data_IF_583774438195
#
_entry.id   IF_583774438195
#
_cell.length_a   1.000
_cell.length_b   1.000
_cell.length_c   1.000
_cell.angle_alpha   90.00
_cell.angle_beta   90.00
_cell.angle_gamma   90.00
#
_symmetry.space_group_name_H-M   'P 1'
#
loop_
_entity.id
_entity.type
_entity.pdbx_description
1 polymer ?
#
# COMPACT_ATOMS: atom_id res chain seq x y z
N UNK A 1 2.52 -25.91 -1.76
CA UNK A 1 3.41 -24.76 -1.82
C UNK A 1 3.24 -23.26 -0.66
N UNK A 2 3.62 -22.32 -1.04
CA UNK A 2 3.98 -21.59 -0.27
C UNK A 2 2.66 -20.85 -0.19
N UNK A 3 2.12 -20.31 1.11
CA UNK A 3 1.15 -19.31 1.19
C UNK A 3 1.81 -17.65 1.88
N UNK A 4 1.10 -16.83 1.47
CA UNK A 4 0.79 -15.21 0.64
C UNK A 4 0.36 -14.86 2.39
N UNK A 5 1.56 -14.87 3.46
CA UNK A 5 1.60 -14.26 5.18
C UNK A 5 0.53 -13.04 5.03
N UNK A 6 -0.03 -12.53 6.03
CA UNK A 6 -0.61 -11.31 6.73
C UNK A 6 1.15 -10.35 7.05
N UNK A 7 0.48 -9.08 6.83
CA UNK A 7 1.41 -8.15 6.79
C UNK A 7 2.28 -8.19 8.05
N UNK A 8 1.56 -8.06 9.03
CA UNK A 8 1.96 -8.15 10.72
C UNK A 8 2.52 -9.18 11.04
N UNK A 9 2.43 -10.39 10.72
CA UNK A 9 2.97 -11.75 11.05
C UNK A 9 4.37 -12.00 10.21
N UNK A 10 4.68 -11.55 9.09
CA UNK A 10 5.27 -11.50 7.84
C UNK A 10 6.67 -10.08 8.63
N UNK A 11 6.11 -9.06 9.20
CA UNK A 11 7.09 -7.99 9.93
C UNK A 11 7.37 -8.89 11.40
N UNK A 12 6.88 -9.87 12.18
CA UNK A 12 6.93 -10.24 13.01
C UNK A 12 8.02 -11.49 12.95
N UNK A 13 8.16 -12.25 11.79
CA UNK A 13 9.24 -13.26 11.67
C UNK A 13 10.46 -12.68 11.11
N UNK A 14 10.44 -11.01 10.48
CA UNK A 14 10.95 -10.21 9.87
C UNK A 14 12.27 -9.77 10.96
N UNK A 15 11.37 -9.31 12.61
CA UNK A 15 11.58 -9.05 13.39
C UNK A 15 12.65 -10.18 14.16
N UNK A 16 12.46 -11.32 13.92
CA UNK A 16 13.23 -12.37 14.56
C UNK A 16 14.24 -12.45 14.10
N UNK A 17 14.18 -12.69 12.90
CA UNK A 17 15.26 -12.47 11.69
C UNK A 17 16.53 -10.86 12.32
N UNK A 18 16.14 -9.70 12.34
CA UNK A 18 16.23 -8.74 12.26
C UNK A 18 17.22 -8.72 13.94
N UNK A 19 16.60 -9.22 14.78
CA UNK A 19 17.04 -8.91 16.12
C UNK A 19 18.00 -9.60 16.75
N UNK A 20 18.38 -10.80 15.35
CA UNK A 20 19.65 -11.38 15.96
C UNK A 20 20.95 -10.82 15.39
N UNK A 21 20.61 -9.70 14.35
CA UNK A 21 22.16 -8.68 13.98
C UNK A 21 21.85 -7.79 15.09
N UNK A 22 20.90 -6.79 15.19
CA UNK A 22 20.58 -5.93 15.92
C UNK A 22 19.58 -5.88 17.02
N UNK A 23 20.22 -5.64 18.20
CA UNK A 23 18.89 -5.95 19.45
C UNK A 23 18.27 -4.58 19.48
N UNK A 24 16.74 -5.04 19.04
CA UNK A 24 16.00 -3.36 19.38
C UNK A 24 15.09 -4.32 19.56
N UNK A 25 13.66 -3.39 20.25
CA UNK A 25 12.32 -3.95 20.80
C UNK A 25 11.66 -3.79 19.34
N UNK A 26 10.67 -4.30 19.37
CA UNK A 26 9.50 -4.46 18.72
C UNK A 26 8.99 -3.68 17.88
N UNK A 27 8.05 -2.67 19.37
CA UNK A 27 7.81 -1.21 19.11
C UNK A 27 8.30 -0.64 17.81
N UNK A 28 9.82 -0.14 18.31
CA UNK A 28 10.54 0.49 17.30
C UNK A 28 11.22 -0.01 15.77
N UNK A 29 11.23 -1.03 16.14
CA UNK A 29 11.42 -2.08 14.44
C UNK A 29 10.37 -1.94 13.70
N UNK A 30 8.53 -2.17 14.18
CA UNK A 30 7.70 -2.43 13.44
C UNK A 30 7.71 -1.24 12.09
N UNK A 31 7.64 -0.68 12.51
CA UNK A 31 7.30 0.90 11.24
C UNK A 31 8.59 0.26 10.68
N UNK A 32 10.05 0.27 10.82
CA UNK A 32 11.21 0.05 9.59
C UNK A 32 11.28 -0.95 9.23
N UNK A 33 10.10 -2.44 10.10
CA UNK A 33 10.32 -3.43 9.44
C UNK A 33 9.09 -3.34 8.37
N UNK A 34 8.34 -2.91 8.50
CA UNK A 34 7.19 -2.42 7.27
C UNK A 34 7.81 -2.16 5.73
N UNK A 35 8.73 -1.06 5.99
CA UNK A 35 9.01 -0.75 5.04
C UNK A 35 10.25 -1.10 4.74
N UNK A 36 10.99 -2.26 4.96
CA UNK A 36 11.98 -3.23 4.73
C UNK A 36 11.70 -4.24 3.90
N UNK A 37 10.20 -4.85 4.25
CA UNK A 37 9.56 -5.65 3.98
C UNK A 37 9.16 -5.18 2.53
N UNK A 38 8.43 -4.36 2.28
CA UNK A 38 8.20 -3.53 1.06
C UNK A 38 9.78 -3.30 -0.01
N UNK A 39 10.83 -2.96 0.74
CA UNK A 39 11.63 -2.98 -0.26
C UNK A 39 12.48 -4.25 -0.23
N UNK A 40 12.06 -5.24 0.15
CA UNK A 40 12.47 -6.98 0.00
C UNK A 40 11.71 -7.74 -1.47
N UNK A 41 10.27 -7.14 -1.22
CA UNK A 41 9.11 -7.09 -2.30
C UNK A 41 9.24 -6.95 -3.65
N UNK A 42 9.69 -5.79 -3.72
CA UNK A 42 10.27 -5.03 -4.63
C UNK A 42 12.02 -5.65 -5.12
N UNK A 43 12.53 -5.91 -4.68
CA UNK A 43 13.59 -5.94 -4.93
C UNK A 43 13.60 -7.88 -5.69
N UNK A 44 12.44 -8.62 -5.32
CA UNK A 44 12.12 -10.09 -5.71
C UNK A 44 11.68 -9.58 -7.09
N UNK A 45 10.36 -8.56 -6.73
CA UNK A 45 9.48 -8.68 -8.07
C UNK A 45 10.30 -7.73 -9.35
N UNK A 46 11.48 -7.16 -8.83
CA UNK A 46 12.39 -6.56 -9.95
C UNK A 46 13.34 -7.30 -10.33
N UNK A 47 13.69 -8.76 -10.18
CA UNK A 47 14.10 -10.04 -9.58
C UNK A 47 16.18 -8.86 -9.76
N UNK A 48 16.32 -8.22 -9.03
CA UNK A 48 17.44 -7.40 -8.66
C UNK A 48 18.40 -8.61 -7.46
N UNK A 49 19.63 -8.49 -8.30
CA UNK A 49 20.33 -9.01 -7.40
C UNK A 49 20.47 -8.67 -6.11
N UNK A 50 20.38 -8.92 -5.11
CA UNK A 50 20.00 -8.50 -3.75
C UNK A 50 21.76 -8.51 -3.16
N UNK A 51 22.70 -9.25 -3.59
CA UNK A 51 24.14 -9.02 -2.89
C UNK A 51 24.70 -8.23 -3.69
N UNK A 52 24.24 -8.11 -5.19
CA UNK A 52 24.92 -7.00 -5.56
C UNK A 52 24.42 -5.59 -5.18
N UNK A 53 23.40 -5.31 -4.93
CA UNK A 53 23.06 -4.36 -4.59
C UNK A 53 23.24 -3.82 -3.01
N UNK A 54 23.10 -4.68 -1.68
CA UNK A 54 23.60 -4.37 -0.75
C UNK A 54 25.05 -4.14 -0.66
N UNK A 55 26.06 -4.99 -1.44
CA UNK A 55 27.30 -4.50 -1.69
C UNK A 55 27.48 -2.93 -1.86
N UNK A 56 26.83 -2.76 -3.25
CA UNK A 56 26.96 -1.61 -3.95
C UNK A 56 26.59 -0.23 -3.02
N UNK A 57 25.47 -0.39 -2.04
CA UNK A 57 24.61 0.47 -1.19
C UNK A 57 25.99 0.43 -0.05
N UNK A 58 26.34 -0.25 0.34
CA UNK A 58 27.42 0.04 1.35
C UNK A 58 28.87 0.56 1.05
N UNK A 59 29.26 0.50 -0.23
CA UNK A 59 30.66 0.75 -0.93
C UNK A 59 30.22 2.12 -1.40
N UNK A 60 28.96 2.52 -1.99
CA UNK A 60 28.58 4.30 -2.44
C UNK A 60 28.73 4.65 -1.03
N UNK A 61 28.46 3.86 0.20
CA UNK A 61 28.40 5.29 1.55
C UNK A 61 29.51 5.13 1.77
N UNK A 62 30.79 4.10 1.75
CA UNK A 62 31.95 4.40 2.09
C UNK A 62 32.98 5.60 1.42
N UNK A 63 32.41 5.46 0.25
CA UNK A 63 32.70 6.64 -1.17
C UNK A 63 32.06 7.79 -1.22
N UNK A 64 32.07 8.77 -0.26
CA UNK A 64 30.96 9.96 0.54
C UNK A 64 31.09 10.73 -0.94
N UNK A 65 31.98 10.65 -1.94
CA UNK A 65 32.88 11.77 -2.55
C UNK A 65 32.26 12.20 -3.86
N UNK A 66 31.28 11.58 -4.42
CA UNK A 66 30.41 11.65 -5.59
C UNK A 66 29.00 10.91 -5.85
N UNK A 67 27.53 11.82 -5.35
CA UNK A 67 26.33 11.75 -5.63
C UNK A 67 25.45 12.01 -6.74
N UNK A 68 26.77 12.01 -7.67
CA UNK A 68 26.14 12.82 -9.35
C UNK A 68 25.33 12.38 -9.98
N UNK A 69 25.22 10.47 -9.80
CA UNK A 69 24.70 9.35 -10.57
C UNK A 69 23.35 9.02 -9.71
N UNK A 70 22.73 9.44 -8.56
CA UNK A 70 22.16 8.97 -7.79
C UNK A 70 20.43 9.85 -8.74
N UNK A 71 19.73 9.09 -8.12
CA UNK A 71 18.36 9.59 -8.86
C UNK A 71 17.24 11.03 -7.85
N UNK A 72 17.00 11.74 -8.39
CA UNK A 72 16.30 12.94 -7.67
C UNK A 72 15.73 11.98 -6.10
N UNK A 73 15.64 10.87 -6.15
CA UNK A 73 14.10 10.03 -5.32
C UNK A 73 15.49 9.87 -4.19
N UNK A 74 16.54 9.53 -4.96
CA UNK A 74 17.19 8.72 -3.70
C UNK A 74 18.26 10.08 -2.97
N UNK A 75 18.64 11.18 -3.90
CA UNK A 75 19.04 11.88 -3.04
C UNK A 75 18.13 12.36 -1.77
N UNK A 76 16.86 12.47 -2.66
CA UNK A 76 16.02 13.23 -1.02
C UNK A 76 15.78 12.17 0.08
N UNK A 77 16.10 10.62 -0.20
CA UNK A 77 16.28 9.90 0.85
C UNK A 77 17.91 10.01 2.06
N UNK A 78 18.59 9.95 1.10
CA UNK A 78 19.62 10.73 1.85
C UNK A 78 19.71 11.69 2.52
N UNK A 79 19.45 12.86 2.19
CA UNK A 79 19.08 13.67 2.10
C UNK A 79 17.90 14.09 3.87
N UNK A 80 16.86 12.77 3.37
CA UNK A 80 16.08 13.07 4.38
C UNK A 80 16.84 12.27 6.28
N UNK A 81 17.78 11.15 5.94
CA UNK A 81 18.74 10.42 6.69
C UNK A 81 19.66 11.04 7.57
N UNK A 82 20.20 12.21 6.45
CA UNK A 82 21.14 13.57 6.86
C UNK A 82 20.99 14.17 7.95
N UNK A 83 19.64 14.91 7.50
CA UNK A 83 18.57 15.76 8.76
C UNK A 83 18.79 15.44 9.49
N UNK A 84 19.08 14.11 10.43
CA UNK A 84 18.82 13.82 11.80
C UNK A 84 19.85 13.34 12.90
N UNK A 85 21.08 13.91 12.12
CA UNK A 85 22.37 14.13 12.83
C UNK A 85 22.99 15.24 12.95
N UNK A 86 22.75 15.42 14.46
CA UNK A 86 23.83 16.48 15.17
C UNK A 86 25.43 16.02 14.91
N UNK A 87 26.50 17.03 14.69
CA UNK A 87 27.56 16.91 13.95
C UNK A 87 28.50 16.53 15.00
N UNK A 88 28.34 16.45 16.77
CA UNK A 88 28.99 15.81 17.22
C UNK A 88 29.08 14.41 17.86
N UNK A 89 27.74 13.72 16.92
CA UNK A 89 27.51 12.03 17.33
C UNK A 89 27.93 11.66 16.51
N UNK A 90 28.42 11.95 15.10
CA UNK A 90 28.66 11.76 13.84
C UNK A 90 28.75 9.90 13.74
N UNK A 91 29.80 10.09 14.62
CA UNK A 91 31.28 8.81 14.26
C UNK A 91 30.40 7.84 14.61
N UNK A 92 29.30 7.43 15.96
CA UNK A 92 29.03 6.51 16.51
C UNK A 92 27.65 6.39 15.51
N UNK A 93 27.28 7.14 15.05
CA UNK A 93 25.38 7.24 14.57
C UNK A 93 25.88 6.56 12.76
N UNK A 94 27.13 7.26 12.58
CA UNK A 94 27.19 6.80 11.00
C UNK A 94 27.97 5.27 11.29
N UNK A 95 28.54 4.57 11.99
CA UNK A 95 29.07 3.88 12.24
C UNK A 95 27.71 2.58 12.20
N UNK A 96 26.96 2.95 13.28
CA UNK A 96 25.65 2.23 13.72
C UNK A 96 24.96 1.88 12.43
N UNK A 97 24.43 3.36 11.28
CA UNK A 97 23.93 3.49 10.33
C UNK A 97 24.35 2.21 9.14
N UNK A 98 25.63 2.28 9.42
CA UNK A 98 26.57 1.74 7.84
C UNK A 98 26.58 0.42 8.49
N UNK A 99 26.57 -0.75 9.50
CA UNK A 99 26.47 -1.75 9.98
C UNK A 99 25.15 -2.46 9.34
N UNK A 100 24.25 -1.54 9.93
CA UNK A 100 22.78 -1.59 9.00
C UNK A 100 22.61 -1.97 8.16
N UNK A 101 23.21 -1.39 7.00
CA UNK A 101 23.35 -1.61 5.57
C UNK A 101 24.22 -3.29 5.31
N UNK A 102 25.34 -2.94 6.22
CA UNK A 102 26.01 -4.03 5.94
C UNK A 102 25.41 -5.86 6.35
N UNK A 103 24.34 -5.45 7.08
CA UNK A 103 23.92 -6.73 7.72
C UNK A 103 22.47 -6.92 6.67
N UNK A 104 21.45 -6.10 5.86
CA UNK A 104 20.78 -6.30 5.27
C UNK A 104 20.51 -7.38 3.92
N UNK A 105 21.62 -7.66 3.30
CA UNK A 105 22.05 -8.76 2.80
C UNK A 105 21.70 -10.12 3.21
N UNK A 106 22.54 -10.36 4.57
CA UNK A 106 22.15 -11.83 5.33
C UNK A 106 20.64 -11.38 5.67
N UNK A 107 20.10 -9.97 6.52
CA UNK A 107 19.13 -10.45 7.12
C UNK A 107 17.77 -10.50 5.53
N UNK A 108 18.08 -10.46 4.80
CA UNK A 108 17.20 -10.70 3.27
C UNK A 108 17.23 -12.26 3.30
N UNK A 109 18.37 -12.59 3.12
CA UNK A 109 18.64 -14.45 3.10
C UNK A 109 18.01 -14.90 4.01
N UNK A 110 18.08 -14.33 5.31
CA UNK A 110 18.37 -15.74 6.23
C UNK A 110 16.15 -15.49 6.03
N UNK A 111 15.60 -14.32 6.08
CA UNK A 111 14.02 -14.07 5.74
C UNK A 111 13.92 -15.15 5.36
N UNK A 112 14.19 -14.99 4.36
CA UNK A 112 13.40 -15.63 2.68
C UNK A 112 13.89 -17.26 3.02
N UNK A 113 14.95 -17.79 3.75
CA UNK A 113 15.09 -18.98 4.01
C UNK A 113 14.27 -19.61 5.82
N UNK A 114 13.92 -18.38 6.28
CA UNK A 114 12.72 -18.82 7.29
C UNK A 114 11.83 -18.91 6.94
N UNK A 115 11.18 -18.46 6.17
CA UNK A 115 9.82 -18.28 5.30
C UNK A 115 9.38 -19.15 4.98
N UNK A 116 10.32 -20.07 3.83
CA UNK A 116 10.39 -21.00 3.14
C UNK A 116 10.04 -22.61 3.95
N UNK A 117 10.73 -22.39 5.18
CA UNK A 117 10.91 -23.38 6.28
C UNK A 117 9.58 -23.39 6.79
N UNK A 118 8.76 -22.11 6.81
CA UNK A 118 7.39 -22.40 7.60
C UNK A 118 6.58 -21.86 6.45
N UNK A 119 6.49 -22.46 5.24
CA UNK A 119 5.65 -22.70 4.26
C UNK A 119 4.92 -21.55 3.69
N UNK A 120 6.01 -20.00 4.20
CA UNK A 120 4.84 -19.37 3.94
C UNK A 120 6.23 -17.56 3.21
N UNK A 121 5.46 -17.09 2.32
CA UNK A 121 6.34 -16.15 1.28
C UNK A 121 5.59 -14.67 1.61
N UNK A 122 6.18 -13.70 0.99
CA UNK A 122 5.05 -12.31 0.90
C UNK A 122 5.29 -12.29 -0.80
N UNK A 123 4.81 -11.28 -1.31
CA UNK A 123 4.09 -11.52 -2.64
C UNK A 123 5.20 -11.84 -3.49
N UNK A 124 6.33 -10.53 -3.75
CA UNK A 124 7.70 -10.70 -4.77
C UNK A 124 8.37 -11.85 -4.36
N UNK A 125 8.56 -12.63 -3.34
CA UNK A 125 9.17 -13.54 -3.07
C UNK A 125 8.48 -14.85 -3.97
N UNK A 126 7.05 -14.69 -4.40
CA UNK A 126 6.00 -15.89 -4.56
C UNK A 126 6.20 -15.30 -6.48
N UNK A 127 6.23 -14.34 -6.78
CA UNK A 127 6.60 -13.74 -8.44
C UNK A 127 7.91 -14.19 -8.45
N UNK A 128 9.09 -13.89 -8.18
CA UNK A 128 10.47 -14.11 -8.04
C UNK A 128 10.67 -16.01 -8.09
N UNK A 129 10.17 -16.54 -7.15
CA UNK A 129 10.00 -18.09 -7.68
C UNK A 129 9.25 -18.44 -9.06
N UNK A 130 8.25 -17.85 -9.24
CA UNK A 130 7.49 -18.27 -10.46
C UNK A 130 8.18 -17.95 -11.63
N UNK A 131 9.03 -16.59 -12.09
CA UNK A 131 9.98 -16.33 -12.87
C UNK A 131 11.14 -16.92 -12.85
N UNK A 132 11.83 -17.62 -12.13
CA UNK A 132 12.98 -18.25 -11.88
C UNK A 132 12.27 -19.90 -12.44
N UNK A 133 11.52 -20.27 -11.95
CA UNK A 133 10.72 -21.43 -12.20
C UNK A 133 10.31 -21.28 -13.82
N UNK A 134 10.25 -20.66 -14.37
CA UNK A 134 9.81 -20.38 -15.85
C UNK A 134 11.19 -19.97 -16.57
N UNK A 135 12.10 -19.45 -15.75
CA UNK A 135 13.63 -19.71 -16.38
C UNK A 135 13.84 -20.97 -16.84
N UNK A 136 13.96 -22.15 -15.83
CA UNK A 136 14.33 -23.30 -15.60
C UNK A 136 13.04 -24.23 -16.57
N UNK A 137 12.49 -23.93 -17.01
CA UNK A 137 11.32 -24.51 -18.26
C UNK A 137 11.00 -25.51 -17.38
N UNK A 138 9.99 -25.26 -15.79
CA UNK A 138 9.11 -25.86 -15.44
C UNK A 138 7.97 -25.35 -15.22
N UNK A 139 8.04 -24.86 -16.33
CA UNK A 139 6.08 -24.87 -16.23
C UNK A 139 5.72 -25.44 -17.76
N UNK A 140 4.36 -26.20 -18.01
CA UNK A 140 4.24 -26.40 -19.02
C UNK A 140 2.62 -26.06 -18.98
N UNK A 141 1.62 -25.84 -20.11
CA UNK A 141 0.44 -25.65 -20.27
C UNK A 141 -0.03 -26.32 -20.97
N UNK A 142 -1.37 -26.69 -20.62
CA UNK A 142 -1.94 -27.61 -21.71
C UNK A 142 -2.44 -26.59 -22.92
N UNK A 143 -1.90 -27.68 -24.10
CA UNK A 143 -1.98 -27.01 -25.44
C UNK A 143 -3.30 -26.47 -25.93
N UNK A 144 -4.05 -26.16 -25.41
CA UNK A 144 -6.18 -25.71 -25.53
C UNK A 144 -6.69 -24.47 -24.44
N UNK A 145 -5.11 -23.96 -23.78
CA UNK A 145 -5.53 -22.61 -23.26
C UNK A 145 -5.07 -21.57 -23.53
N UNK A 146 -5.81 -20.73 -23.66
CA UNK A 146 -5.82 -18.96 -24.21
C UNK A 146 -5.99 -17.84 -22.94
N UNK A 147 -4.97 -17.53 -23.15
CA UNK A 147 -4.92 -16.25 -21.76
C UNK A 147 -5.00 -14.67 -22.49
N UNK A 148 -5.74 -14.04 -21.98
CA UNK A 148 -5.89 -12.33 -22.19
C UNK A 148 -5.61 -11.52 -20.93
N UNK A 149 -4.48 -10.79 -21.64
CA UNK A 149 -4.01 -9.68 -20.50
C UNK A 149 -4.55 -8.37 -21.09
N UNK A 150 -4.99 -8.37 -19.43
CA UNK A 150 -5.97 -6.79 -19.90
C UNK A 150 -5.53 -5.84 -18.58
N UNK A 151 -5.57 -4.80 -18.69
CA UNK A 151 -5.58 -3.83 -17.60
C UNK A 151 -4.38 -3.08 -16.72
N UNK A 152 -3.23 -3.87 -17.33
CA UNK A 152 -1.79 -3.49 -17.02
C UNK A 152 -1.85 -2.37 -17.75
N UNK A 153 -0.70 -1.51 -16.39
CA UNK A 153 0.28 -0.39 -17.66
C UNK A 153 1.93 -0.40 -16.63
N UNK A 154 2.28 -0.36 -15.44
CA UNK A 154 3.46 -0.62 -15.01
C UNK A 154 3.86 -2.16 -14.39
N UNK A 155 4.92 -2.40 -15.41
CA UNK A 155 5.00 -4.27 -14.98
C UNK A 155 6.42 -4.68 -14.73
N UNK A 156 6.40 -5.28 -13.74
CA UNK A 156 7.61 -5.62 -13.13
C UNK A 156 8.36 -6.57 -14.07
N UNK A 157 9.70 -6.49 -13.52
CA UNK A 157 10.39 -7.45 -14.20
C UNK A 157 9.60 -9.13 -14.68
N UNK A 158 9.51 -9.82 -12.95
CA UNK A 158 8.58 -11.02 -13.10
C UNK A 158 7.43 -11.04 -13.86
N UNK A 159 6.73 -10.12 -13.95
CA UNK A 159 5.50 -10.12 -14.80
C UNK A 159 5.73 -9.95 -16.18
N UNK A 160 7.35 -9.16 -16.65
CA UNK A 160 7.53 -9.11 -18.22
C UNK A 160 7.99 -10.48 -18.64
N UNK A 161 8.50 -11.01 -17.60
CA UNK A 161 9.26 -12.53 -17.90
C UNK A 161 7.40 -13.73 -18.01
N UNK A 162 6.93 -13.27 -17.16
CA UNK A 162 5.50 -14.20 -17.27
C UNK A 162 5.41 -13.86 -18.93
N UNK A 163 4.77 -12.30 -19.37
CA UNK A 163 4.36 -12.18 -20.16
C UNK A 163 4.71 -13.42 -21.60
N UNK A 164 6.01 -12.74 -21.34
CA UNK A 164 7.29 -13.17 -22.27
C UNK A 164 7.09 -14.82 -22.63
N UNK A 165 7.23 -15.77 -21.58
CA UNK A 165 6.34 -16.96 -21.26
C UNK A 165 5.33 -17.22 -21.82
N UNK A 166 3.94 -16.56 -21.27
CA UNK A 166 2.67 -16.59 -21.68
C UNK A 166 2.73 -16.59 -23.13
N UNK A 167 3.48 -15.45 -24.16
CA UNK A 167 3.36 -15.05 -25.44
C UNK A 167 4.08 -15.82 -26.24
N UNK A 168 4.68 -16.97 -25.98
CA UNK A 168 5.57 -17.99 -26.75
C UNK A 168 4.75 -19.08 -26.31
N UNK A 169 4.31 -20.00 -24.84
CA UNK A 169 3.80 -20.78 -24.82
C UNK A 169 2.56 -21.54 -24.89
N UNK A 170 1.73 -20.14 -25.38
CA UNK A 170 0.28 -20.65 -25.66
C UNK A 170 -0.07 -19.21 -26.31
N UNK A 171 -1.55 -19.41 -26.70
CA UNK A 171 -2.05 -18.21 -27.22
C UNK A 171 -2.52 -17.74 -26.02
N UNK A 172 -1.80 -16.17 -26.47
CA UNK A 172 -1.84 -15.08 -25.48
C UNK A 172 -2.09 -13.52 -26.29
N UNK A 173 -3.44 -12.93 -26.11
CA UNK A 173 -3.71 -11.77 -26.74
C UNK A 173 -3.57 -10.98 -25.00
N UNK A 174 -3.10 -9.48 -25.34
CA UNK A 174 -2.78 -8.27 -24.84
C UNK A 174 -3.89 -7.24 -25.20
N UNK A 175 -4.24 -6.47 -24.30
CA UNK A 175 -5.35 -5.69 -24.53
C UNK A 175 -5.00 -4.60 -23.44
N UNK A 176 -4.36 -3.63 -24.35
CA UNK A 176 -3.70 -1.54 -23.58
C UNK A 176 -4.70 -0.43 -23.48
N UNK A 177 -4.86 -0.59 -22.49
CA UNK A 177 -6.03 0.74 -22.36
C UNK A 177 -5.16 1.90 -22.01
N UNK A 178 -5.20 2.65 -23.25
CA UNK A 178 -4.41 3.89 -23.27
C UNK A 178 -5.25 4.78 -24.14
N UNK A 179 -4.86 5.96 -24.05
CA UNK A 179 -5.09 7.54 -25.09
C UNK A 179 -3.99 8.19 -25.80
N UNK A 180 -4.03 8.32 -27.22
CA UNK A 180 -3.17 8.52 -28.10
C UNK A 180 -2.51 10.06 -27.19
N UNK A 181 -3.31 10.92 -27.14
CA UNK A 181 -3.01 12.14 -26.19
C UNK A 181 -1.72 11.59 -25.24
N UNK A 182 -1.73 10.76 -24.16
CA UNK A 182 -0.16 10.36 -23.84
C UNK A 182 0.72 9.59 -24.20
N UNK A 183 0.29 8.52 -25.44
CA UNK A 183 1.06 7.84 -25.94
C UNK A 183 1.80 8.37 -27.05
N UNK A 184 1.12 9.31 -27.81
CA UNK A 184 2.06 9.90 -28.66
C UNK A 184 2.93 10.67 -29.11
N UNK A 185 3.00 11.84 -27.37
CA UNK A 185 4.20 12.46 -27.06
C UNK A 185 4.96 11.71 -26.11
N UNK A 186 5.73 11.74 -26.47
CA UNK A 186 7.14 11.51 -25.43
C UNK A 186 7.44 11.94 -23.91
N UNK A 187 7.34 13.17 -24.03
CA UNK A 187 7.42 13.93 -22.97
C UNK A 187 6.12 13.69 -21.90
N UNK A 188 5.16 13.00 -22.15
CA UNK A 188 4.34 12.63 -21.51
C UNK A 188 4.15 11.16 -20.33
N UNK A 189 4.72 11.12 -18.89
CA UNK A 189 5.14 10.39 -18.23
C UNK A 189 3.59 9.16 -18.22
N UNK A 190 2.66 9.87 -18.23
CA UNK A 190 1.65 9.41 -18.37
C UNK A 190 1.33 7.96 -19.31
N UNK A 191 2.00 8.03 -20.03
CA UNK A 191 2.40 7.19 -21.58
C UNK A 191 3.36 6.46 -21.38
N UNK A 192 4.35 6.36 -20.51
CA UNK A 192 5.63 5.94 -20.66
C UNK A 192 5.77 4.18 -20.59
N UNK A 193 5.23 3.75 -19.59
CA UNK A 193 4.95 2.46 -19.81
C UNK A 193 4.12 1.89 -20.69
N UNK A 194 2.97 2.30 -21.13
CA UNK A 194 2.25 2.07 -22.07
C UNK A 194 2.71 1.68 -23.39
N UNK A 195 3.94 2.82 -23.77
CA UNK A 195 4.90 2.63 -25.09
C UNK A 195 5.55 1.71 -25.07
N UNK A 196 6.22 1.52 -23.97
CA UNK A 196 6.86 0.15 -23.94
C UNK A 196 6.24 -1.37 -23.81
N UNK A 197 5.49 -1.11 -23.29
CA UNK A 197 4.39 -2.25 -23.00
C UNK A 197 3.75 -3.19 -24.43
N UNK A 198 3.29 -1.83 -25.25
CA UNK A 198 3.02 -1.93 -26.61
C UNK A 198 3.82 -2.53 -27.73
N UNK A 199 5.19 -1.86 -27.32
CA UNK A 199 6.81 -2.40 -28.07
C UNK A 199 6.78 -4.29 -27.86
N UNK A 200 6.61 -4.50 -26.62
CA UNK A 200 7.21 -6.15 -25.58
C UNK A 200 6.00 -6.95 -25.76
N UNK A 201 4.92 -6.17 -26.61
CA UNK A 201 4.03 -7.26 -26.17
C UNK A 201 2.65 -6.52 -26.72
N UNK A 202 2.50 -6.60 -28.42
CA UNK A 202 1.63 -6.18 -29.31
C UNK A 202 0.10 -6.46 -28.74
N UNK A 203 -0.64 -5.47 -28.62
CA UNK A 203 -1.80 -6.53 -29.18
C UNK A 203 -2.52 -6.83 -30.48
N UNK A 204 -3.08 -7.62 -30.80
CA UNK A 204 -3.41 -8.58 -31.69
C UNK A 204 -4.53 -7.50 -32.43
N UNK A 205 -5.30 -7.16 -31.65
CA UNK A 205 -6.58 -6.21 -31.82
C UNK A 205 -6.02 -4.31 -31.14
N UNK A 206 -5.83 -3.53 -31.80
CA UNK A 206 -6.02 -1.93 -30.81
C UNK A 206 -7.24 -1.67 -30.88
N UNK A 207 -7.81 -1.24 -29.67
CA UNK A 207 -9.07 -0.54 -29.67
C UNK A 207 -8.59 0.91 -29.92
N UNK A 208 -9.51 1.67 -30.49
CA UNK A 208 -9.84 3.43 -30.88
C UNK A 208 -9.63 3.98 -29.59
N UNK A 209 -8.47 4.72 -29.24
CA UNK A 209 -8.29 5.11 -28.05
C UNK A 209 -8.08 6.63 -28.33
N UNK A 210 -8.74 7.68 -28.55
CA UNK A 210 -8.84 9.13 -29.01
C UNK A 210 -9.73 10.11 -28.30
N UNK A 211 -9.97 9.41 -26.86
CA UNK A 211 -11.31 10.41 -26.20
C UNK A 211 -10.98 11.29 -25.57
N UNK A 212 -9.75 11.53 -24.79
CA UNK A 212 -9.21 12.48 -24.60
C UNK A 212 -9.53 14.09 -24.74
N UNK A 213 -8.94 14.31 -26.03
CA UNK A 213 -9.12 15.12 -26.92
C UNK A 213 -10.75 15.14 -27.15
N UNK A 214 -11.65 14.50 -26.92
CA UNK A 214 -13.31 14.42 -27.21
C UNK A 214 -13.90 16.27 -26.33
N UNK A 215 -15.25 16.51 -27.38
CA UNK A 215 -15.18 17.62 -26.08
C UNK A 215 -16.07 17.21 -24.55
N UNK A 216 -15.78 18.10 -23.80
CA UNK A 216 -16.02 17.71 -22.43
C UNK A 216 -17.32 18.48 -21.72
N UNK A 217 -18.07 18.49 -20.99
CA UNK A 217 -18.88 19.44 -19.99
C UNK A 217 -17.86 19.24 -18.73
N UNK A 218 -17.27 20.65 -18.14
CA UNK A 218 -16.82 20.85 -17.02
C UNK A 218 -17.12 22.02 -16.00
N UNK A 219 -17.90 21.61 -14.84
CA UNK A 219 -17.93 22.72 -13.99
C UNK A 219 -17.06 22.92 -12.58
N UNK A 220 -16.94 23.72 -12.46
CA UNK A 220 -16.23 24.14 -11.27
C UNK A 220 -16.98 25.01 -10.41
N UNK A 221 -17.21 24.12 -9.40
CA UNK A 221 -18.07 24.53 -8.21
C UNK A 221 -17.02 25.03 -6.97
N UNK A 222 -17.18 25.79 -6.46
CA UNK A 222 -16.93 26.21 -4.92
C UNK A 222 -17.81 26.51 -3.82
N UNK A 223 -17.65 25.72 -2.30
CA UNK A 223 -18.59 25.73 -1.73
C UNK A 223 -18.10 26.15 -0.24
N UNK A 224 -18.49 26.69 0.67
CA UNK A 224 -18.50 27.28 1.94
C UNK A 224 -17.69 25.99 2.63
N UNK A 225 -17.99 25.37 2.55
CA UNK A 225 -17.72 24.22 3.69
C UNK A 225 -17.89 22.48 2.71
N UNK A 226 -17.19 21.37 3.34
CA UNK A 226 -17.22 20.46 3.39
C UNK A 226 -18.75 19.68 2.90
N UNK A 227 -19.42 20.14 4.14
CA UNK A 227 -20.58 19.39 4.63
C UNK A 227 -21.74 20.01 3.28
N UNK A 228 -21.44 20.86 2.33
CA UNK A 228 -22.57 21.96 2.11
C UNK A 228 -21.62 21.31 0.39
N UNK A 229 -20.51 20.97 -0.27
CA UNK A 229 -20.04 20.45 -0.87
C UNK A 229 -20.74 18.91 -0.83
N UNK A 230 -21.08 18.08 0.22
CA UNK A 230 -21.78 17.22 -0.15
C UNK A 230 -23.23 17.02 -0.33
N UNK A 231 -23.61 17.82 0.30
CA UNK A 231 -25.10 18.28 -0.39
C UNK A 231 -25.48 18.78 -1.39
N UNK A 232 -24.48 19.23 -2.06
CA UNK A 232 -24.40 20.12 -3.48
C UNK A 232 -24.28 18.93 -4.41
N UNK A 233 -23.41 18.05 -4.37
CA UNK A 233 -23.52 16.49 -4.82
C UNK A 233 -24.41 15.46 -5.37
N UNK A 234 -25.34 16.03 -4.43
CA UNK A 234 -26.90 15.24 -3.66
C UNK A 234 -27.62 16.21 -4.66
N UNK A 235 -27.87 17.16 -4.98
CA UNK A 235 -28.72 18.20 -5.87
C UNK A 235 -27.76 17.79 -7.52
N UNK A 236 -26.56 17.86 -7.76
CA UNK A 236 -26.27 17.23 -9.08
C UNK A 236 -26.79 16.11 -9.33
N UNK A 237 -26.66 15.18 -8.30
CA UNK A 237 -27.33 13.07 -8.44
C UNK A 237 -28.61 13.85 -8.80
N UNK A 238 -29.23 14.31 -7.68
CA UNK A 238 -30.97 13.75 -8.64
C UNK A 238 -31.23 14.88 -9.51
N UNK A 239 -30.09 15.69 -10.04
CA UNK A 239 -30.83 16.88 -11.03
C UNK A 239 -30.55 15.49 -12.10
N UNK A 240 -29.07 14.78 -12.78
CA UNK A 240 -29.20 14.07 -13.50
C UNK A 240 -30.04 12.73 -13.28
N UNK A 241 -30.34 12.14 -12.07
CA UNK A 241 -31.35 11.02 -12.38
C UNK A 241 -32.77 11.96 -12.94
N UNK A 242 -33.49 12.90 -13.01
CA UNK A 242 -34.76 13.45 -13.29
C UNK A 242 -34.09 13.83 -14.91
N UNK A 243 -32.71 13.94 -15.31
CA UNK A 243 -32.93 14.31 -16.70
C UNK A 243 -32.35 13.07 -17.78
N UNK A 244 -31.46 12.07 -17.34
CA UNK A 244 -31.21 10.66 -17.63
C UNK A 244 -32.21 9.34 -17.40
N UNK A 245 -32.95 9.51 -16.07
CA UNK A 245 -33.32 8.63 -15.45
C UNK A 245 -32.43 7.44 -14.39
N UNK A 246 -32.75 6.72 -14.03
CA UNK A 246 -31.71 5.82 -12.73
C UNK A 246 -30.35 5.95 -12.96
N UNK A 247 -29.71 6.30 -11.87
CA UNK A 247 -28.37 6.45 -12.10
C UNK A 247 -27.21 5.15 -12.48
N UNK A 248 -26.55 4.77 -12.92
CA UNK A 248 -25.86 3.08 -12.86
C UNK A 248 -24.55 3.46 -12.74
N UNK A 249 -23.47 2.60 -13.43
CA UNK A 249 -22.11 2.13 -13.47
C UNK A 249 -21.67 3.47 -14.17
N UNK A 250 -21.97 4.13 -14.91
CA UNK A 250 -21.56 5.55 -16.39
C UNK A 250 -21.33 6.83 -15.28
N UNK A 251 -22.13 6.65 -13.66
CA UNK A 251 -22.10 7.77 -12.67
C UNK A 251 -20.88 7.77 -11.36
N UNK A 252 -19.90 8.13 -11.28
CA UNK A 252 -19.45 8.24 -10.26
C UNK A 252 -18.69 9.38 -9.79
N UNK A 253 -18.60 9.44 -8.29
CA UNK A 253 -18.41 10.31 -7.63
C UNK A 253 -16.96 9.97 -6.78
N UNK A 254 -16.02 11.10 -7.23
CA UNK A 254 -14.86 10.76 -6.20
C UNK A 254 -14.37 11.61 -5.38
N UNK A 255 -14.58 10.94 -4.14
CA UNK A 255 -13.48 11.66 -3.03
C UNK A 255 -12.08 11.89 -3.08
N UNK A 256 -11.67 13.10 -2.66
CA UNK A 256 -10.20 13.30 -2.82
C UNK A 256 -10.01 13.09 -1.44
N UNK A 257 -10.48 13.46 -0.33
CA UNK A 257 -11.30 13.72 1.00
C UNK A 257 -11.40 12.49 1.43
N UNK A 258 -11.45 11.33 2.05
CA UNK A 258 -11.80 10.15 2.25
C UNK A 258 -12.59 10.46 3.61
N UNK A 259 -12.60 11.01 4.40
CA UNK A 259 -13.17 11.92 5.55
C UNK A 259 -15.07 11.81 5.06
N UNK A 260 -14.91 12.80 3.52
CA UNK A 260 -15.99 12.82 3.15
C UNK A 260 -17.41 12.05 3.01
N UNK A 261 -16.21 10.57 3.11
CA UNK A 261 -17.33 9.39 2.82
C UNK A 261 -18.87 9.25 3.53
N UNK A 262 -18.70 9.67 4.47
CA UNK A 262 -20.20 9.18 5.32
C UNK A 262 -20.71 10.50 5.25
N UNK A 263 -20.29 11.46 5.46
CA UNK A 263 -20.84 13.20 5.03
C UNK A 263 -21.78 12.95 3.92
N UNK A 264 -21.02 12.25 2.69
CA UNK A 264 -21.48 12.06 1.17
C UNK A 264 -22.96 10.76 1.61
N UNK A 265 -22.62 9.91 2.40
CA UNK A 265 -23.23 8.69 2.03
C UNK A 265 -25.00 9.10 3.01
N UNK A 266 -24.80 9.86 3.60
CA UNK A 266 -26.13 10.57 4.47
C UNK A 266 -26.44 11.61 3.84
N UNK A 267 -26.01 12.57 2.89
CA UNK A 267 -26.36 13.04 2.43
C UNK A 267 -27.13 12.60 0.87
N UNK A 268 -27.02 11.37 0.35
CA UNK A 268 -27.24 11.06 -0.73
C UNK A 268 -29.16 10.90 -0.94
N UNK A 269 -29.56 10.90 -1.44
CA UNK A 269 -30.70 10.91 -2.14
C UNK A 269 -31.71 9.61 -2.01
N UNK A 270 -32.12 9.55 -1.50
CA UNK A 270 -32.87 7.86 -1.14
C UNK A 270 -33.79 7.33 -2.68
N UNK A 271 -33.88 8.07 -3.24
CA UNK A 271 -34.34 7.57 -4.76
C UNK A 271 -33.08 6.99 -5.83
N UNK A 272 -31.77 7.31 -5.85
CA UNK A 272 -30.90 6.72 -5.78
C UNK A 272 -30.57 5.49 -5.49
N UNK A 273 -30.99 4.67 -4.87
CA UNK A 273 -31.03 3.55 -4.35
C UNK A 273 -29.53 3.01 -4.13
N UNK A 274 -29.53 1.70 -5.29
CA UNK A 274 -28.12 1.52 -4.62
C UNK A 274 -26.83 2.39 -5.25
N UNK A 275 -25.84 2.04 -4.47
CA UNK A 275 -24.30 2.69 -4.58
C UNK A 275 -23.22 1.56 -3.84
N UNK A 276 -22.57 1.83 -5.37
CA UNK A 276 -21.26 0.80 -4.75
C UNK A 276 -20.54 1.52 -4.06
N UNK A 277 -19.82 1.57 -2.96
CA UNK A 277 -18.36 2.48 -2.04
C UNK A 277 -17.26 1.28 -2.15
N UNK A 278 -16.36 2.01 -3.21
CA UNK A 278 -14.92 1.20 -3.21
C UNK A 278 -13.85 1.76 -2.63
N UNK A 279 -14.38 2.49 -1.60
CA UNK A 279 -13.33 3.24 -0.43
C UNK A 279 -13.73 2.60 0.80
N UNK A 280 -12.42 1.80 1.50
CA UNK A 280 -12.46 1.11 3.40
C UNK A 280 -13.22 2.31 4.14
N UNK A 281 -13.79 2.32 5.28
CA UNK A 281 -14.28 2.80 5.98
C UNK A 281 -12.72 2.62 7.20
N UNK A 282 -11.99 3.35 7.38
CA UNK A 282 -10.88 3.60 8.26
C UNK A 282 -11.52 2.89 10.16
N UNK A 283 -10.96 1.76 10.10
CA UNK A 283 -11.54 1.34 11.63
C UNK A 283 -11.34 2.40 12.41
N UNK A 284 -10.28 3.39 12.99
CA UNK A 284 -9.84 4.58 13.76
C UNK A 284 -11.09 5.13 13.80
N UNK A 285 -12.10 5.40 12.99
CA UNK A 285 -13.08 6.13 13.22
C UNK A 285 -14.25 5.49 13.61
N UNK A 286 -14.00 3.67 13.99
CA UNK A 286 -15.49 3.36 14.44
C UNK A 286 -15.54 3.52 16.01
N UNK A 287 -16.55 3.18 16.15
CA UNK A 287 -16.95 2.87 17.97
C UNK A 287 -15.99 1.81 18.71
N UNK A 288 -16.02 0.83 17.52
CA UNK A 288 -14.80 -0.37 18.55
C UNK A 288 -13.50 -0.18 18.60
N UNK A 289 -13.24 0.42 17.75
CA UNK A 289 -11.86 1.20 17.67
C UNK A 289 -11.67 2.22 18.96
N UNK A 290 -12.49 2.98 19.35
CA UNK A 290 -12.59 4.20 20.33
C UNK A 290 -12.99 3.05 21.43
N UNK A 291 -13.67 1.99 21.24
CA UNK A 291 -13.46 1.40 22.59
C UNK A 291 -12.48 0.67 23.08
N UNK A 292 -12.10 -0.27 22.22
CA UNK A 292 -10.52 -0.75 22.82
C UNK A 292 -9.28 0.14 22.93
N UNK A 293 -8.97 1.41 22.11
CA UNK A 293 -8.16 2.52 22.38
C UNK A 293 -8.60 2.90 23.71
N UNK A 294 -9.94 2.81 24.57
CA UNK A 294 -9.83 3.31 25.85
C UNK A 294 -9.48 2.19 26.74
N UNK A 295 -9.81 1.02 26.53
CA UNK A 295 -9.11 -0.18 27.31
C UNK A 295 -7.80 -0.48 27.28
N UNK A 296 -7.24 0.17 26.57
CA UNK A 296 -5.66 -0.16 26.52
C UNK A 296 -5.03 1.25 26.65
N UNK A 297 -5.52 2.43 26.99
CA UNK A 297 -5.18 3.83 27.74
C UNK A 297 -5.39 3.40 29.33
N UNK A 298 -6.72 2.60 29.54
CA UNK A 298 -6.63 2.73 31.33
C UNK A 298 -5.96 1.77 31.78
N UNK A 299 -5.31 0.52 30.92
CA UNK A 299 -4.09 0.00 31.32
C UNK A 299 -2.67 0.35 31.35
N UNK A 300 -2.92 1.07 30.61
CA UNK A 300 -1.53 1.70 30.44
C UNK A 300 -0.97 3.14 31.52
N UNK A 301 -2.41 3.42 31.86
CA UNK A 301 -2.36 4.44 32.92
C UNK A 301 -2.09 4.04 34.35
N UNK A 302 -2.84 2.69 34.13
CA UNK A 302 -2.75 2.13 35.53
C UNK A 302 -2.01 2.23 36.80
N UNK A 303 -1.99 1.95 37.71
CA UNK A 303 -0.77 1.88 38.64
C UNK A 303 -0.89 1.14 39.66
N UNK A 304 0.39 0.48 40.27
CA UNK A 304 0.02 -0.47 41.33
C UNK A 304 0.32 0.15 42.60
N UNK A 305 -0.68 -0.18 43.54
CA UNK A 305 -0.20 0.27 44.68
C UNK A 305 -0.82 -0.69 45.87
N UNK A 306 0.26 -1.20 46.87
CA UNK A 306 -0.18 -1.90 47.75
C UNK A 306 -0.97 -3.33 47.12
N UNK A 307 -0.19 -3.95 46.11
CA UNK A 307 -0.59 -4.70 45.26
C UNK A 307 -1.92 -5.14 44.56
N UNK A 308 -2.36 -3.81 44.51
CA UNK A 308 -3.93 -3.47 43.97
C UNK A 308 -3.78 -2.72 42.74
N UNK A 309 -4.28 -2.82 41.55
CA UNK A 309 -4.42 -1.88 40.62
C UNK A 309 -5.27 -0.46 41.15
N UNK A 310 -4.69 0.47 40.35
CA UNK A 310 -5.47 1.81 40.40
C UNK A 310 -5.53 2.39 39.65
N UNK A 311 -6.86 2.73 38.93
CA UNK A 311 -7.20 3.16 37.56
C UNK A 311 -7.06 5.00 37.54
N UNK A 312 -7.09 5.60 37.04
CA UNK A 312 -6.83 6.74 36.66
C UNK A 312 -8.62 7.44 36.41
N UNK A 313 -8.99 7.89 36.93
CA UNK A 313 -10.42 8.04 37.04
C UNK A 313 -11.05 8.66 35.92
N UNK A 314 -10.46 9.68 34.78
CA UNK A 314 -10.82 9.72 33.69
C UNK A 314 -11.10 9.01 32.86
N UNK A 315 -10.18 8.09 33.04
CA UNK A 315 -10.40 6.90 31.96
C UNK A 315 -11.43 5.94 32.14
N UNK A 316 -11.43 5.83 33.27
CA UNK A 316 -12.69 5.40 33.77
C UNK A 316 -14.22 5.72 33.36
N UNK A 317 -14.45 6.08 33.63
CA UNK A 317 -15.70 7.84 33.19
C UNK A 317 -15.55 7.56 31.80
N UNK A 318 -14.35 8.05 30.98
CA UNK A 318 -14.25 7.49 29.55
C UNK A 318 -14.70 6.45 29.16
N UNK A 319 -14.21 5.51 29.81
CA UNK A 319 -14.87 3.55 29.18
C UNK A 319 -16.33 3.57 29.37
N UNK A 320 -16.71 4.64 30.97
CA UNK A 320 -18.13 3.57 31.49
C UNK A 320 -19.23 4.88 30.44
N UNK A 321 -18.99 6.15 30.20
CA UNK A 321 -19.34 6.34 29.17
C UNK A 321 -19.36 6.29 27.40
N UNK A 322 -18.93 5.08 27.18
CA UNK A 322 -18.98 4.89 25.68
C UNK A 322 -19.91 3.92 25.56
N UNK A 323 -20.80 4.48 23.96
CA UNK A 323 -21.76 3.95 23.90
C UNK A 323 -21.85 2.39 24.12
N UNK A 324 -21.06 1.37 23.70
CA UNK A 324 -21.77 -0.15 23.86
C UNK A 324 -21.66 -0.61 25.44
N UNK A 325 -20.92 0.44 26.38
CA UNK A 325 -21.24 0.03 27.71
C UNK A 325 -22.62 0.94 28.17
N UNK A 326 -22.89 2.09 27.43
CA UNK A 326 -24.21 2.66 28.10
C UNK A 326 -25.49 1.94 27.13
N UNK A 327 -25.09 1.36 26.32
CA UNK A 327 -26.21 0.41 25.71
C UNK A 327 -26.51 -1.01 26.18
N UNK A 328 -25.23 -1.30 26.67
CA UNK A 328 -25.53 -2.52 27.15
C UNK A 328 -25.99 -3.02 28.87
N UNK A 329 -25.88 -1.88 29.79
CA UNK A 329 -26.63 -1.97 31.22
C UNK A 329 -27.00 -0.29 31.55
N UNK A 330 -28.01 0.74 30.99
CA UNK A 330 -27.96 1.81 31.32
C UNK A 330 -28.37 2.31 32.76
N UNK A 331 -29.17 1.02 33.95
CA UNK A 331 -28.82 1.53 34.74
C UNK A 331 -28.37 0.64 36.12
N UNK A 332 -27.17 0.04 35.40
CA UNK A 332 -25.68 0.00 35.96
C UNK A 332 -24.92 1.30 35.81
N UNK A 333 -24.56 1.92 35.05
CA UNK A 333 -23.90 3.37 34.98
C UNK A 333 -24.34 4.24 36.17
N UNK A 334 -26.04 4.60 36.32
CA UNK A 334 -26.59 5.57 37.27
C UNK A 334 -26.06 4.74 38.95
N UNK A 335 -25.38 3.82 39.49
CA UNK A 335 -25.09 3.72 40.31
C UNK A 335 -23.87 3.78 40.83
N UNK A 336 -23.25 4.23 39.50
CA UNK A 336 -21.51 4.12 39.59
C UNK A 336 -21.03 5.76 39.69
N UNK A 337 -21.73 6.78 39.57
CA UNK A 337 -21.69 8.04 39.25
C UNK A 337 -22.25 8.48 40.68
#
# INVERSE_FOLDING_TARGET
>A
GLRIGDRVRLVTELYKVYSEFHPESFDKFYFWGEMLLTDFDTIDKYLIDADMLFRNLADIKELEADVSYLSPVQLKIIAFWANFTDETSLSEEKRRFLAVWQTLGPVYRTFRERLRSLGMAYTGMVHRAAAERIKAGGFAFPESRRFVVAGFNALSECEKRLFKFLSTAAETDFYWDYDTYYTDNADQEAGMFLRENRILFPARRELPHDHFRSPKRIEAISTVSNAVQCKYVTSILRDLAAEQGPLGKETAVVLTDENLLLPLLHALPAEIGKVNVTMGYPLKQSLSYSFVERLIELQNHARQKEGKPLFYHADVLGLLSHPYILESDPSRIVRMQ
#
